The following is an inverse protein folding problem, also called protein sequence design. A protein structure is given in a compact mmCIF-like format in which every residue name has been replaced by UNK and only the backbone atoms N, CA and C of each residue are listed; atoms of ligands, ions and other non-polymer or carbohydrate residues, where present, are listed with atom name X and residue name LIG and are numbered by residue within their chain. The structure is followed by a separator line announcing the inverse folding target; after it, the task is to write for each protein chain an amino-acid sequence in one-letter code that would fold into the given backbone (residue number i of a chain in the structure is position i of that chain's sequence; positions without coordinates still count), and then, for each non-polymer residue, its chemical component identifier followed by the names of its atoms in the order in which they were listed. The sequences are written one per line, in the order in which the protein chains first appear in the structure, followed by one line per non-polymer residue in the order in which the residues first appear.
data_IF_697902684171
#
_entry.id   IF_697902684171
#
_cell.length_a   1.000
_cell.length_b   1.000
_cell.length_c   1.000
_cell.angle_alpha   90.00
_cell.angle_beta   90.00
_cell.angle_gamma   90.00
#
_symmetry.space_group_name_H-M   'P 1'
#
loop_
_entity.id
_entity.type
_entity.pdbx_description
1 polymer ?
#
# COMPACT_ATOMS: atom_id res chain seq x y z
N UNK A 1 4.84 11.78 9.09
CA UNK A 1 5.13 10.83 8.92
C UNK A 1 6.06 9.82 9.26
N UNK A 2 5.97 9.69 10.61
CA UNK A 2 6.67 8.58 11.34
C UNK A 2 5.48 6.95 11.57
N UNK A 3 4.44 7.59 11.13
CA UNK A 3 3.00 6.66 11.81
C UNK A 3 3.08 5.64 10.62
N UNK A 4 3.48 5.72 9.42
CA UNK A 4 3.12 4.68 7.66
C UNK A 4 3.90 3.57 8.05
N UNK A 5 5.30 3.74 8.47
CA UNK A 5 6.04 2.71 8.79
C UNK A 5 6.31 1.78 9.60
N UNK A 6 5.81 2.55 11.21
CA UNK A 6 5.35 1.55 12.52
C UNK A 6 4.40 0.80 12.22
N UNK A 7 3.18 0.63 11.27
CA UNK A 7 1.78 0.25 11.41
C UNK A 7 1.98 -0.88 10.66
N UNK A 8 2.82 -0.98 9.23
CA UNK A 8 3.41 -2.36 8.58
C UNK A 8 4.23 -3.19 9.10
N UNK A 9 5.14 -2.62 10.07
CA UNK A 9 5.58 -3.78 10.87
C UNK A 9 5.43 -3.81 12.01
N UNK A 10 4.41 -3.72 12.61
CA UNK A 10 3.60 -4.16 13.97
C UNK A 10 2.74 -5.59 13.61
N UNK A 11 2.23 -5.71 12.44
CA UNK A 11 1.76 -6.64 11.94
C UNK A 11 2.68 -7.98 12.36
N UNK A 12 3.97 -7.91 12.10
CA UNK A 12 5.05 -9.31 11.96
C UNK A 12 4.93 -9.56 13.37
N UNK A 13 4.91 -9.08 14.56
CA UNK A 13 4.28 -9.64 15.72
C UNK A 13 3.49 -10.75 15.64
N UNK A 14 2.49 -11.04 14.80
CA UNK A 14 1.19 -12.16 14.90
C UNK A 14 1.92 -12.97 14.00
N UNK A 15 2.90 -12.84 12.98
CA UNK A 15 3.20 -13.79 12.03
C UNK A 15 3.67 -14.83 12.47
N UNK A 16 4.29 -15.14 13.73
CA UNK A 16 4.72 -16.59 14.33
C UNK A 16 3.29 -17.65 14.84
N UNK A 17 1.96 -17.12 15.04
CA UNK A 17 0.83 -17.67 15.24
C UNK A 17 0.31 -18.31 13.77
N UNK A 18 0.25 -17.28 12.87
CA UNK A 18 -0.20 -17.72 10.98
C UNK A 18 1.02 -18.86 10.90
N UNK A 19 2.84 -18.72 10.96
CA UNK A 19 3.09 -19.80 11.15
C UNK A 19 2.80 -20.91 11.06
N UNK A 20 2.63 -21.12 12.90
CA UNK A 20 2.20 -22.33 13.51
C UNK A 20 0.49 -22.74 12.62
N UNK A 21 -0.23 -22.11 12.25
CA UNK A 21 -1.33 -22.64 10.99
C UNK A 21 -1.05 -22.98 10.33
N UNK A 22 -0.16 -22.46 9.48
CA UNK A 22 0.02 -23.49 7.70
C UNK A 22 1.19 -24.48 8.10
N UNK A 23 2.18 -24.11 8.80
CA UNK A 23 3.07 -25.76 9.26
C UNK A 23 2.48 -26.52 9.54
N UNK A 24 1.24 -26.20 10.22
CA UNK A 24 0.25 -27.92 10.06
C UNK A 24 -0.22 -28.73 9.08
N UNK A 25 -0.17 -28.33 7.82
CA UNK A 25 -0.56 -28.77 6.47
C UNK A 25 1.02 -29.54 6.04
N UNK A 26 2.46 -29.11 6.21
CA UNK A 26 3.28 -29.76 6.22
C UNK A 26 3.41 -30.97 5.88
N UNK A 27 2.84 -31.86 6.44
CA UNK A 27 2.87 -33.38 6.87
C UNK A 27 1.13 -33.76 5.87
N UNK A 28 0.62 -33.02 5.78
CA UNK A 28 -0.85 -33.68 5.31
C UNK A 28 -0.76 -34.44 4.19
N UNK A 29 -1.09 -35.78 3.87
CA UNK A 29 -0.93 -36.77 3.02
C UNK A 29 -1.82 -36.22 1.89
N UNK A 30 -1.33 -36.58 0.33
CA UNK A 30 -1.95 -35.56 -0.62
C UNK A 30 -3.80 -36.08 -0.93
N UNK A 31 -3.78 -37.19 -0.12
CA UNK A 31 -5.30 -38.02 -0.38
C UNK A 31 -6.57 -37.09 0.31
N UNK A 32 -6.06 -36.33 1.64
CA UNK A 32 -6.57 -35.90 2.64
C UNK A 32 -6.89 -34.25 2.13
N UNK A 33 -6.52 -33.77 0.98
CA UNK A 33 -6.37 -32.53 0.50
C UNK A 33 -6.92 -32.42 -1.02
N UNK A 34 -8.84 -32.50 -1.10
CA UNK A 34 -9.11 -32.69 -2.01
C UNK A 34 -9.15 -30.86 -2.98
N UNK A 35 -8.17 -30.45 -3.17
CA UNK A 35 -8.11 -29.28 -3.80
C UNK A 35 -7.36 -29.50 -5.02
N UNK A 36 -8.00 -29.14 -5.84
CA UNK A 36 -7.45 -28.90 -7.31
C UNK A 36 -6.27 -28.02 -7.67
N UNK A 37 -5.39 -28.26 -7.51
CA UNK A 37 -4.37 -27.92 -8.06
C UNK A 37 -3.71 -28.11 -9.22
N UNK A 38 -4.52 -28.59 -10.03
CA UNK A 38 -3.51 -29.45 -10.85
C UNK A 38 -3.21 -28.55 -12.43
N UNK A 39 -3.43 -27.20 -12.36
CA UNK A 39 -3.90 -26.28 -13.42
C UNK A 39 -2.98 -25.38 -13.47
N UNK A 40 -1.95 -25.17 -12.52
CA UNK A 40 -0.45 -24.74 -12.97
C UNK A 40 0.37 -24.49 -13.59
N UNK A 41 0.92 -24.17 -14.74
CA UNK A 41 2.03 -24.00 -15.33
C UNK A 41 2.91 -22.94 -14.79
N UNK A 42 3.37 -22.94 -13.92
CA UNK A 42 4.89 -21.61 -13.62
C UNK A 42 5.72 -21.73 -14.89
N UNK A 43 5.75 -20.45 -14.89
CA UNK A 43 6.73 -20.52 -15.90
C UNK A 43 8.31 -20.93 -15.05
N UNK A 44 9.33 -21.76 -16.37
CA UNK A 44 10.12 -22.35 -14.99
C UNK A 44 11.06 -21.25 -14.59
N UNK A 45 10.95 -21.40 -13.35
CA UNK A 45 12.18 -20.24 -12.73
C UNK A 45 13.00 -20.95 -12.52
N UNK A 46 14.45 -20.20 -13.62
CA UNK A 46 15.88 -20.75 -13.69
C UNK A 46 16.34 -20.60 -12.15
N UNK A 47 16.69 -22.17 -11.61
CA UNK A 47 17.38 -22.32 -10.67
C UNK A 47 16.48 -22.41 -9.04
N UNK A 48 14.95 -22.42 -9.13
CA UNK A 48 14.31 -22.60 -8.19
C UNK A 48 13.14 -23.84 -8.68
N UNK A 49 13.55 -24.77 -7.99
CA UNK A 49 12.27 -25.95 -7.57
C UNK A 49 11.26 -25.50 -6.51
N UNK A 50 10.20 -25.64 -6.75
CA UNK A 50 9.35 -25.08 -5.87
C UNK A 50 7.65 -26.54 -6.34
N UNK A 51 7.70 -27.01 -5.67
CA UNK A 51 6.88 -27.99 -5.51
C UNK A 51 5.27 -26.98 -5.56
N UNK A 52 4.67 -26.94 -6.42
CA UNK A 52 3.79 -25.55 -6.43
C UNK A 52 2.22 -26.33 -5.89
N UNK A 53 2.66 -27.73 -6.10
CA UNK A 53 1.35 -28.69 -5.99
C UNK A 53 1.35 -28.70 -4.12
N UNK A 54 2.15 -29.05 -3.88
CA UNK A 54 2.40 -28.93 -2.20
C UNK A 54 2.06 -27.37 -1.51
N UNK A 55 2.89 -26.56 -2.21
CA UNK A 55 2.34 -24.68 -1.89
C UNK A 55 1.30 -24.47 -2.12
N UNK A 56 0.59 -24.86 -3.30
CA UNK A 56 -0.85 -24.48 -3.58
C UNK A 56 -1.95 -25.48 -2.09
N UNK A 57 -2.02 -26.72 -2.01
CA UNK A 57 -2.82 -27.53 -0.81
C UNK A 57 -2.45 -26.82 0.25
N UNK A 58 -1.31 -26.51 1.05
CA UNK A 58 -0.89 -25.88 2.08
C UNK A 58 -1.11 -24.06 2.53
N UNK A 59 -1.18 -23.87 1.04
CA UNK A 59 -1.68 -21.59 1.22
C UNK A 59 -3.39 -22.54 1.18
N UNK A 60 -4.15 -23.10 0.71
CA UNK A 60 -5.52 -23.60 0.28
C UNK A 60 -5.83 -23.41 2.13
N UNK A 61 -5.71 -24.66 2.28
CA UNK A 61 -5.68 -25.02 3.49
C UNK A 61 -5.75 -24.38 4.85
N UNK A 62 -4.55 -23.54 4.48
CA UNK A 62 -4.47 -22.28 5.70
C UNK A 62 -5.33 -21.01 5.42
N UNK A 63 -5.48 -20.75 4.32
CA UNK A 63 -6.74 -19.78 3.89
C UNK A 63 -8.27 -20.19 4.36
N UNK A 64 -8.02 -21.16 4.49
CA UNK A 64 -9.68 -22.13 4.87
C UNK A 64 -9.84 -22.19 6.27
N UNK A 65 -8.79 -22.44 6.70
CA UNK A 65 -8.94 -22.54 8.41
C UNK A 65 -9.15 -20.59 8.82
N UNK A 66 -8.00 -19.75 8.44
CA UNK A 66 -8.66 -18.35 8.50
C UNK A 66 -9.57 -17.76 8.52
N UNK A 67 -10.31 -18.35 7.06
CA UNK A 67 -11.64 -18.32 6.48
C UNK A 67 -13.04 -18.41 7.64
N UNK A 68 -12.77 -19.34 8.14
CA UNK A 68 -13.61 -19.77 8.85
C UNK A 68 -13.43 -19.34 10.42
N UNK A 69 -11.99 -18.89 10.55
CA UNK A 69 -11.76 -17.87 11.75
C UNK A 69 -12.63 -16.53 12.44
N UNK A 70 -13.59 -16.14 12.82
CA UNK A 70 -14.45 -15.41 13.68
C UNK A 70 -13.79 -13.79 13.35
N UNK A 71 -12.57 -14.23 13.19
CA UNK A 71 -11.63 -12.46 13.34
C UNK A 71 -11.54 -12.01 12.13
N UNK A 72 -12.61 -10.84 11.36
CA UNK A 72 -12.07 -10.49 10.43
C UNK A 72 -10.76 -9.46 10.01
N UNK A 73 -10.04 -8.92 11.45
CA UNK A 73 -9.22 -7.85 11.30
C UNK A 73 -7.84 -8.97 11.19
N UNK A 74 -7.80 -10.33 11.45
CA UNK A 74 -6.63 -10.95 11.20
C UNK A 74 -6.69 -11.60 10.30
N UNK A 75 -8.01 -11.30 8.60
CA UNK A 75 -8.13 -11.71 7.52
C UNK A 75 -6.96 -11.27 6.83
N UNK A 76 -6.78 -9.50 6.51
CA UNK A 76 -5.98 -9.09 5.83
C UNK A 76 -4.46 -8.92 6.33
N UNK A 77 -4.14 -9.68 7.31
CA UNK A 77 -2.70 -10.01 8.00
C UNK A 77 -2.58 -11.29 7.40
N UNK A 78 -3.47 -12.05 7.44
CA UNK A 78 -2.84 -13.74 7.41
C UNK A 78 -2.83 -13.47 5.97
N UNK A 79 -3.00 -12.82 4.86
CA UNK A 79 -3.04 -12.93 3.29
C UNK A 79 -1.82 -11.95 3.16
N UNK A 80 -1.41 -11.42 3.99
CA UNK A 80 -0.02 -10.67 3.87
C UNK A 80 1.50 -11.61 4.26
N UNK A 81 1.05 -12.37 5.36
CA UNK A 81 1.29 -13.26 6.05
C UNK A 81 1.83 -14.35 5.17
N UNK A 82 1.16 -15.07 4.45
CA UNK A 82 0.95 -15.66 3.15
C UNK A 82 1.64 -15.40 2.12
N UNK A 83 2.11 -14.15 1.35
CA UNK A 83 2.76 -13.69 0.17
C UNK A 83 4.19 -13.41 1.21
N UNK A 84 4.28 -13.36 2.35
CA UNK A 84 6.10 -13.33 3.46
C UNK A 84 6.04 -14.93 3.17
N UNK A 85 5.53 -16.04 4.05
CA UNK A 85 5.76 -16.99 3.88
C UNK A 85 6.05 -17.94 2.34
N UNK A 86 5.59 -17.50 0.94
CA UNK A 86 6.10 -17.99 -0.18
C UNK A 86 7.93 -17.74 0.12
N UNK A 87 7.68 -16.07 -0.11
CA UNK A 87 9.34 -15.22 -0.10
C UNK A 87 10.19 -16.25 0.62
N UNK A 88 10.07 -16.50 2.08
CA UNK A 88 10.75 -16.76 3.18
C UNK A 88 11.30 -18.65 2.94
N UNK A 89 10.04 -19.08 2.66
CA UNK A 89 10.15 -20.91 2.39
C UNK A 89 10.71 -21.54 0.87
N UNK A 90 10.03 -20.62 0.21
CA UNK A 90 10.74 -21.13 -1.34
C UNK A 90 11.39 -20.49 -2.24
N UNK A 91 11.55 -19.03 -2.05
CA UNK A 91 12.61 -18.09 -2.61
C UNK A 91 13.98 -17.74 -2.00
N UNK A 92 14.22 -18.50 -0.67
CA UNK A 92 15.43 -18.09 0.22
C UNK A 92 15.88 -16.75 -0.06
N UNK A 93 15.08 -16.06 0.21
CA UNK A 93 15.89 -14.41 0.29
C UNK A 93 16.29 -14.27 -1.42
N UNK A 94 15.76 -14.82 -2.85
CA UNK A 94 16.23 -14.02 -4.21
C UNK A 94 14.72 -13.71 -4.66
N UNK A 95 14.62 -12.17 -4.77
CA UNK A 95 14.32 -11.75 -5.33
C UNK A 95 13.78 -12.06 -6.81
N UNK A 96 11.92 -12.36 -6.49
CA UNK A 96 11.49 -12.85 -7.43
C UNK A 96 10.03 -11.86 -7.58
N UNK A 97 9.81 -11.24 -9.43
CA UNK A 97 8.82 -10.94 -9.87
C UNK A 97 7.97 -12.16 -9.62
N UNK A 98 8.09 -13.13 -9.61
CA UNK A 98 7.59 -14.47 -10.15
C UNK A 98 7.01 -14.74 -8.38
N UNK A 99 7.45 -14.21 -7.13
CA UNK A 99 6.47 -14.45 -5.57
C UNK A 99 4.84 -13.84 -6.24
N UNK A 100 5.07 -12.63 -6.50
CA UNK A 100 3.90 -11.91 -7.02
C UNK A 100 2.94 -13.01 -7.76
N UNK A 101 3.16 -13.23 -8.85
CA UNK A 101 2.92 -14.11 -9.35
C UNK A 101 2.07 -15.52 -9.17
N UNK A 102 2.62 -16.26 -8.26
CA UNK A 102 2.56 -17.14 -6.99
C UNK A 102 1.70 -16.70 -6.73
N UNK A 103 1.68 -15.85 -5.88
CA UNK A 103 0.76 -15.26 -4.77
C UNK A 103 -0.64 -15.20 -5.50
N UNK A 104 -0.64 -14.63 -6.29
CA UNK A 104 -1.90 -14.17 -6.67
C UNK A 104 -2.77 -15.52 -7.46
N UNK A 105 -2.22 -16.09 -8.38
CA UNK A 105 -2.68 -17.73 -8.82
C UNK A 105 -3.35 -18.11 -7.46
N UNK A 106 -2.27 -18.82 -6.37
CA UNK A 106 -2.95 -19.20 -4.94
C UNK A 106 -3.98 -18.28 -4.68
N UNK A 107 -3.73 -17.35 -4.32
CA UNK A 107 -5.09 -16.70 -4.27
C UNK A 107 -6.53 -16.57 -4.99
N UNK A 108 -6.10 -17.01 -6.43
CA UNK A 108 -7.13 -17.02 -7.06
C UNK A 108 -7.62 -18.41 -6.93
N UNK A 109 -7.09 -19.21 -7.02
CA UNK A 109 -7.59 -20.63 -7.06
C UNK A 109 -7.68 -21.00 -5.75
N UNK A 110 -7.82 -20.86 -4.92
CA UNK A 110 -8.56 -20.92 -3.40
C UNK A 110 -10.01 -20.69 -3.50
N UNK A 111 -9.93 -19.54 -3.90
CA UNK A 111 -11.45 -19.02 -4.41
C UNK A 111 -11.79 -18.00 -2.93
N UNK A 112 -10.78 -17.72 -2.38
CA UNK A 112 -10.75 -16.41 -1.00
C UNK A 112 -10.30 -14.90 -1.45
N UNK A 113 -10.52 -14.93 -2.78
CA UNK A 113 -9.93 -13.69 -4.18
C UNK A 113 -10.64 -12.60 -3.00
N UNK A 114 -12.30 -12.61 -3.76
CA UNK A 114 -13.32 -11.46 -3.18
C UNK A 114 -13.69 -11.45 -1.81
N UNK A 115 -13.25 -11.92 -0.43
CA UNK A 115 -13.90 -12.03 0.48
C UNK A 115 -13.22 -12.14 1.56
N UNK A 116 -11.82 -12.67 1.35
CA UNK A 116 -10.60 -12.76 2.45
C UNK A 116 -9.37 -11.37 2.43
N UNK A 117 -8.69 -11.76 0.60
CA UNK A 117 -8.00 -11.16 0.31
C UNK A 117 -8.22 -9.72 -0.03
N UNK A 118 -8.99 -8.80 0.18
CA UNK A 118 -9.76 -8.10 -1.34
C UNK A 118 -8.84 -6.89 -1.74
N UNK A 119 -7.65 -7.09 -1.47
CA UNK A 119 -6.36 -6.15 -1.58
C UNK A 119 -5.03 -6.70 -1.74
N UNK A 120 -5.51 -8.27 -2.53
CA UNK A 120 -4.33 -9.11 -2.80
C UNK A 120 -3.44 -8.82 -3.53
N UNK A 121 -4.00 -7.77 -4.53
CA UNK A 121 -2.86 -7.47 -5.83
C UNK A 121 -2.24 -6.26 -5.67
N UNK A 122 -2.65 -5.48 -4.30
CA UNK A 122 -2.06 -4.27 -4.07
C UNK A 122 -0.99 -3.98 -2.93
N UNK A 123 -0.59 -5.76 -2.79
CA UNK A 123 0.41 -5.90 -1.88
C UNK A 123 1.68 -5.47 -2.18
N UNK A 124 2.20 -3.97 -1.85
CA UNK A 124 3.16 -3.22 -2.37
C UNK A 124 4.16 -3.68 -1.16
N UNK A 125 4.84 -4.95 -1.47
CA UNK A 125 5.94 -5.23 -0.29
C UNK A 125 7.21 -4.93 -1.59
N UNK A 126 8.44 -3.91 -1.62
CA UNK A 126 9.59 -4.38 -2.30
C UNK A 126 10.32 -5.32 -1.87
N UNK A 127 11.08 -5.84 -2.57
CA UNK A 127 12.14 -6.39 -2.11
C UNK A 127 12.91 -6.26 -0.78
N UNK A 128 13.10 -4.78 -0.30
CA UNK A 128 14.07 -4.43 0.50
C UNK A 128 13.09 -3.90 1.48
N UNK A 129 11.37 -4.22 1.66
CA UNK A 129 10.15 -4.65 2.53
C UNK A 129 10.26 -5.71 3.01
N UNK A 130 10.75 -6.98 2.01
CA UNK A 130 10.53 -8.37 2.37
C UNK A 130 11.72 -8.49 3.01
N UNK A 131 12.68 -8.23 2.99
CA UNK A 131 14.57 -8.10 3.97
C UNK A 131 14.08 -7.87 4.98
N UNK A 132 13.20 -6.48 5.60
CA UNK A 132 13.18 -5.56 6.46
C UNK A 132 12.13 -6.86 7.90
N UNK A 133 10.82 -7.22 6.68
CA UNK A 133 10.09 -7.87 7.53
C UNK A 133 10.55 -9.18 7.91
N UNK A 134 11.65 -9.57 7.30
CA UNK A 134 12.09 -10.93 7.18
C UNK A 134 13.04 -10.83 8.46
N UNK A 135 13.86 -9.43 8.80
CA UNK A 135 14.26 -9.19 10.18
C UNK A 135 13.73 -9.33 11.17
N UNK A 136 12.96 -8.84 11.12
CA UNK A 136 11.23 -8.42 12.16
C UNK A 136 10.93 -10.16 12.53
N UNK A 137 11.08 -10.66 11.65
CA UNK A 137 10.14 -11.76 11.89
C UNK A 137 11.34 -12.93 12.43
N UNK A 138 12.35 -12.98 12.45
CA UNK A 138 13.31 -13.63 12.49
C UNK A 138 13.54 -13.26 14.44
N UNK A 139 13.37 -12.07 14.13
CA UNK A 139 13.73 -11.34 15.74
C UNK A 139 12.43 -11.86 16.43
N UNK A 140 11.20 -11.45 16.40
CA UNK A 140 9.57 -11.86 16.89
C UNK A 140 9.70 -13.43 17.03
N UNK A 141 10.22 -14.52 16.40
CA UNK A 141 10.46 -15.53 16.40
C UNK A 141 11.56 -16.47 17.31
N UNK A 142 12.41 -15.47 17.48
CA UNK A 142 13.51 -15.61 18.73
C UNK A 142 13.01 -15.45 19.49
N UNK A 143 12.13 -14.23 19.83
CA UNK A 143 11.81 -13.58 21.31
C UNK A 143 10.84 -14.31 21.71
N UNK A 144 9.91 -14.61 20.78
CA UNK A 144 8.74 -16.16 21.65
C UNK A 144 9.42 -17.33 21.86
N UNK A 145 10.84 -17.83 21.31
CA UNK A 145 11.17 -18.94 21.58
C UNK A 145 12.26 -18.86 22.91
N UNK A 146 13.04 -18.08 23.19
CA UNK A 146 13.55 -17.46 24.29
C UNK A 146 12.19 -17.47 25.83
N UNK A 147 11.24 -16.14 25.82
CA UNK A 147 10.06 -16.50 26.32
C UNK A 147 9.35 -17.43 26.70
N UNK A 148 9.30 -18.52 25.90
CA UNK A 148 8.89 -19.49 26.25
C UNK A 148 9.80 -20.98 26.44
N UNK A 149 10.95 -20.51 26.76
CA UNK A 149 12.33 -21.52 27.30
C UNK A 149 12.21 -22.47 25.97
N UNK A 150 11.89 -22.50 25.00
CA UNK A 150 12.58 -23.09 23.86
C UNK A 150 14.07 -23.60 23.64
N UNK A 151 14.09 -25.08 24.02
CA UNK A 151 15.99 -25.30 23.91
C UNK A 151 16.32 -24.95 22.60
N UNK A 152 15.83 -24.79 21.20
CA UNK A 152 15.85 -24.71 19.85
C UNK A 152 16.76 -23.47 20.02
N UNK A 153 16.62 -22.40 20.82
CA UNK A 153 16.90 -20.73 20.62
C UNK A 153 18.50 -21.22 21.05
N UNK A 154 18.81 -22.00 21.61
CA UNK A 154 20.38 -21.90 21.85
C UNK A 154 21.08 -22.88 20.65
N UNK A 155 20.92 -23.26 19.82
CA UNK A 155 21.80 -23.50 18.75
C UNK A 155 22.11 -22.72 17.84
N UNK A 156 20.33 -21.82 17.49
CA UNK A 156 20.23 -20.34 16.42
C UNK A 156 21.45 -19.41 17.26
N UNK A 157 22.53 -18.65 16.47
CA UNK A 157 23.65 -18.03 16.52
C UNK A 157 23.05 -16.53 17.16
N UNK A 158 22.12 -16.43 15.86
CA UNK A 158 21.04 -15.11 16.21
C UNK A 158 20.19 -15.15 17.14
N UNK A 159 19.69 -16.20 17.79
CA UNK A 159 18.68 -15.67 18.88
C UNK A 159 19.55 -15.86 20.23
N UNK A 160 21.27 -16.34 20.07
CA UNK A 160 21.89 -16.57 21.43
C UNK A 160 22.36 -15.11 21.00
N UNK A 161 22.46 -14.14 20.26
CA UNK A 161 22.99 -12.32 20.64
C UNK A 161 22.26 -12.08 20.75
N UNK A 162 20.51 -12.32 20.44
CA UNK A 162 19.85 -11.30 20.91
C UNK A 162 19.25 -11.52 22.29
N UNK A 163 19.33 -12.30 22.61
CA UNK A 163 19.57 -13.00 24.53
C UNK A 163 19.97 -11.92 24.90
N UNK A 164 21.36 -12.04 24.78
CA UNK A 164 22.50 -11.57 25.61
C UNK A 164 22.25 -10.39 25.54
N UNK A 165 21.55 -9.67 24.09
CA UNK A 165 21.12 -8.29 24.27
C UNK A 165 20.10 -7.79 24.98
N UNK A 166 18.99 -8.40 24.87
CA UNK A 166 18.13 -8.32 26.18
C UNK A 166 18.79 -8.51 27.63
N UNK A 167 19.41 -9.42 27.98
CA UNK A 167 19.79 -9.52 29.12
C UNK A 167 20.75 -8.37 29.65
N UNK A 168 21.58 -7.79 29.20
CA UNK A 168 22.57 -6.75 29.06
C UNK A 168 21.70 -5.29 29.41
N UNK A 169 20.73 -5.50 28.34
CA UNK A 169 19.81 -4.06 28.33
C UNK A 169 19.14 -4.16 30.09
N UNK A 170 18.47 -5.36 30.34
CA UNK A 170 17.32 -5.46 31.71
C UNK A 170 18.61 -5.46 32.61
N UNK A 171 19.90 -6.00 32.58
CA UNK A 171 20.44 -5.55 33.91
C UNK A 171 20.74 -4.16 34.24
N UNK A 172 21.06 -3.35 32.93
CA UNK A 172 21.10 -1.76 33.41
C UNK A 172 19.80 -1.02 33.50
N UNK A 173 18.73 -1.53 33.48
CA UNK A 173 17.38 -1.63 33.79
C UNK A 173 17.09 -1.67 34.93
N UNK A 174 17.53 -2.77 36.10
CA UNK A 174 17.23 -2.97 37.34
C UNK A 174 17.55 -1.41 37.93
N UNK A 175 16.97 -1.65 38.59
CA UNK A 175 16.40 -0.13 39.47
C UNK A 175 18.06 0.20 39.97
N UNK A 176 18.91 0.87 39.59
CA UNK A 176 20.11 1.74 40.52
C UNK A 176 19.28 2.41 41.53
N UNK A 177 19.47 1.79 42.68
CA UNK A 177 18.43 2.33 44.01
C UNK A 177 18.79 3.72 43.99
N UNK A 178 18.34 4.11 43.65
CA UNK A 178 18.10 5.73 43.04
C UNK A 178 17.88 6.65 44.74
N UNK A 179 18.93 6.10 45.21
CA UNK A 179 18.85 6.24 47.00
C UNK A 179 18.09 6.60 47.52
N UNK A 180 16.76 6.52 47.82
CA UNK A 180 15.60 7.21 48.57
C UNK A 180 15.45 8.53 48.23
N UNK A 181 15.22 8.80 47.12
CA UNK A 181 14.73 9.94 46.75
C UNK A 181 13.61 10.22 47.70
N UNK A 182 14.58 11.68 48.57
CA UNK A 182 13.35 11.80 49.76
C UNK A 182 12.55 13.14 49.20
N UNK A 183 11.44 12.18 48.73
CA UNK A 183 10.06 13.25 48.33
C UNK A 183 9.70 14.34 49.39
N UNK A 184 10.98 15.32 48.65
CA UNK A 184 10.44 16.74 48.96
C UNK A 184 9.33 16.72 48.20
N UNK A 185 7.90 16.60 48.80
CA UNK A 185 7.21 17.15 48.58
C UNK A 185 6.81 18.35 48.09
N UNK A 186 7.36 18.39 46.58
CA UNK A 186 6.92 19.59 45.66
C UNK A 186 5.58 20.06 46.33
N UNK A 187 5.47 20.83 46.74
CA UNK A 187 4.00 21.45 46.80
C UNK A 187 3.39 21.70 45.30
N UNK A 188 2.77 20.76 44.76
CA UNK A 188 1.79 20.74 43.26
C UNK A 188 0.85 22.21 43.27
N UNK A 189 2.04 23.47 43.30
CA UNK A 189 0.65 24.38 42.47
C UNK A 189 0.37 23.47 41.48
N UNK A 190 -1.41 23.80 41.43
CA UNK A 190 -2.27 23.23 40.46
C UNK A 190 -2.36 24.14 39.22
N UNK A 191 -1.22 24.16 38.99
CA UNK A 191 -0.87 25.10 37.50
C UNK A 191 -2.12 24.65 36.73
N UNK A 192 -3.22 25.18 36.54
CA UNK A 192 -4.78 24.79 35.66
C UNK A 192 -4.83 23.96 34.49
N UNK A 193 -4.17 23.19 34.13
CA UNK A 193 -3.93 22.00 32.89
C UNK A 193 -4.81 22.28 31.83
N UNK A 194 -6.23 22.38 32.33
CA UNK A 194 -6.98 22.98 31.54
C UNK A 194 -7.25 24.13 30.56
N UNK A 195 -6.79 24.93 30.73
CA UNK A 195 -6.19 26.29 30.09
C UNK A 195 -5.15 25.52 28.61
N UNK A 196 -4.35 25.00 28.98
CA UNK A 196 -3.62 24.66 27.66
C UNK A 196 -4.23 23.73 26.73
N UNK A 197 -4.65 22.50 27.40
CA UNK A 197 -5.87 21.76 26.87
C UNK A 197 -7.37 22.17 25.92
N UNK A 198 -7.40 23.51 26.66
CA UNK A 198 -8.67 24.25 26.09
C UNK A 198 -8.17 25.08 24.90
N UNK A 199 -6.82 25.48 24.73
CA UNK A 199 -6.40 26.58 24.06
C UNK A 199 -6.32 25.58 22.54
N UNK A 200 -5.27 24.22 22.78
CA UNK A 200 -4.89 23.63 21.78
C UNK A 200 -5.80 22.89 21.12
N UNK A 201 -7.12 22.23 21.87
CA UNK A 201 -8.26 21.97 20.98
C UNK A 201 -9.15 22.85 20.31
N UNK A 202 -8.85 24.26 20.80
CA UNK A 202 -9.60 25.23 20.14
C UNK A 202 -8.40 25.82 18.86
N UNK A 203 -7.48 25.89 19.22
CA UNK A 203 -6.38 25.97 18.34
C UNK A 203 -6.65 25.01 16.20
N UNK A 204 -6.95 23.50 17.05
CA UNK A 204 -7.06 22.49 16.08
C UNK A 204 -8.23 22.40 15.33
N UNK A 205 -9.10 22.90 15.87
CA UNK A 205 -10.30 23.14 15.14
C UNK A 205 -10.65 24.06 14.57
N UNK A 206 -9.95 25.08 14.39
CA UNK A 206 -9.95 25.94 14.17
C UNK A 206 -8.93 26.25 12.76
N UNK A 207 -8.04 25.44 12.95
CA UNK A 207 -6.97 24.49 11.47
C UNK A 207 -7.99 23.71 10.88
N UNK A 208 -8.55 22.81 11.24
CA UNK A 208 -9.44 21.87 10.72
C UNK A 208 -10.68 22.50 9.81
N UNK A 209 -11.31 23.36 10.42
CA UNK A 209 -12.07 24.58 10.08
C UNK A 209 -11.54 24.66 8.90
N UNK A 210 -10.89 25.62 8.93
CA UNK A 210 -10.23 26.38 7.62
C UNK A 210 -9.69 25.63 7.03
N UNK A 211 -8.89 24.16 6.65
CA UNK A 211 -8.78 23.27 5.86
C UNK A 211 -10.00 23.00 5.19
N UNK A 212 -11.28 22.41 5.73
CA UNK A 212 -12.12 22.49 5.01
C UNK A 212 -13.17 23.52 4.40
N UNK A 213 -12.85 24.64 4.51
CA UNK A 213 -13.09 25.56 4.07
C UNK A 213 -12.40 25.93 2.58
N UNK A 214 -10.91 25.90 2.73
CA UNK A 214 -10.05 25.83 1.60
C UNK A 214 -10.59 24.49 0.62
N UNK A 215 -10.73 23.37 1.22
CA UNK A 215 -10.98 22.54 0.56
C UNK A 215 -12.57 22.54 -0.10
N UNK A 216 -13.42 22.94 0.44
CA UNK A 216 -14.94 23.06 -0.46
C UNK A 216 -14.51 24.21 -1.03
N UNK A 217 -14.22 25.12 -0.82
CA UNK A 217 -14.25 26.34 -2.21
C UNK A 217 -12.93 26.05 -3.46
N UNK A 218 -12.24 25.02 -3.06
CA UNK A 218 -10.90 24.43 -3.92
C UNK A 218 -12.22 23.62 -5.08
N UNK A 219 -12.56 22.80 -3.92
CA UNK A 219 -13.68 21.66 -4.77
C UNK A 219 -14.98 22.18 -5.86
N UNK A 220 -15.58 23.58 -5.35
CA UNK A 220 -16.35 24.53 -5.90
C UNK A 220 -15.67 25.26 -7.43
N UNK A 221 -14.47 25.78 -6.82
CA UNK A 221 -13.50 25.85 -7.96
C UNK A 221 -13.51 25.09 -9.24
N UNK A 222 -12.80 24.02 -8.36
CA UNK A 222 -12.66 22.45 -9.59
C UNK A 222 -14.26 22.58 -10.15
N UNK A 223 -14.85 22.33 -9.21
CA UNK A 223 -16.30 22.15 -10.39
C UNK A 223 -17.07 22.73 -11.46
N UNK A 224 -16.17 23.98 -11.07
CA UNK A 224 -17.02 25.32 -11.89
C UNK A 224 -15.65 25.39 -12.99
N UNK A 225 -14.56 24.82 -13.20
CA UNK A 225 -13.73 25.02 -13.70
C UNK A 225 -14.06 23.57 -14.70
N UNK A 226 -14.76 22.69 -14.13
CA UNK A 226 -14.30 21.49 -15.17
C UNK A 226 -16.58 21.95 -15.88
N UNK A 227 -17.21 22.74 -15.74
CA UNK A 227 -18.18 22.92 -15.88
C UNK A 227 -18.26 23.90 -16.87
N UNK A 228 -17.25 24.98 -16.80
CA UNK A 228 -16.63 26.36 -17.55
C UNK A 228 -16.36 25.33 -19.19
N UNK A 229 -15.51 24.28 -19.34
CA UNK A 229 -15.09 23.48 -20.97
C UNK A 229 -16.54 23.47 -21.31
N UNK A 230 -17.49 23.15 -20.56
CA UNK A 230 -18.74 22.81 -21.57
C UNK A 230 -19.44 23.60 -21.75
N UNK A 231 -19.51 25.21 -21.37
CA UNK A 231 -19.70 26.21 -21.60
C UNK A 231 -18.66 26.98 -22.91
N UNK A 232 -17.44 27.00 -22.33
CA UNK A 232 -16.79 27.12 -23.74
C UNK A 232 -16.89 26.34 -25.12
N UNK A 233 -17.24 25.64 -24.85
CA UNK A 233 -17.59 24.15 -25.68
C UNK A 233 -19.18 24.97 -26.55
N UNK A 234 -20.19 24.92 -25.34
CA UNK A 234 -21.50 25.79 -25.89
C UNK A 234 -21.22 27.34 -27.15
N UNK A 235 -20.49 27.72 -26.54
CA UNK A 235 -20.00 29.59 -27.24
C UNK A 235 -19.76 28.69 -28.23
N UNK A 236 -18.64 28.41 -28.54
CA UNK A 236 -18.32 27.66 -29.93
C UNK A 236 -18.77 27.34 -30.76
N UNK A 237 -20.05 26.29 -30.19
CA UNK A 237 -20.65 25.93 -31.29
C UNK A 237 -21.64 26.89 -31.56
N UNK A 238 -22.17 27.97 -30.86
CA UNK A 238 -22.97 29.15 -31.12
C UNK A 238 -22.18 30.03 -32.34
N UNK A 239 -20.70 30.10 -31.71
CA UNK A 239 -20.20 30.87 -32.30
C UNK A 239 -20.32 30.24 -33.95
N UNK A 240 -19.73 29.02 -34.06
CA UNK A 240 -19.74 28.72 -35.70
C UNK A 240 -20.57 28.28 -36.19
N UNK A 241 -22.13 28.31 -35.41
CA UNK A 241 -23.47 28.01 -36.45
C UNK A 241 -23.37 29.59 -36.87
N UNK A 242 -23.06 30.87 -36.43
CA UNK A 242 -23.88 32.00 -36.57
C UNK A 242 -22.12 32.92 -37.76
N UNK A 243 -20.91 32.06 -37.87
CA UNK A 243 -20.20 31.75 -39.07
C UNK A 243 -20.73 31.88 -40.24
N UNK A 244 -21.19 30.31 -39.93
CA UNK A 244 -22.03 29.52 -41.40
C UNK A 244 -23.14 30.56 -42.10
N UNK A 245 -23.74 31.00 -40.82
CA UNK A 245 -25.24 31.82 -41.54
C UNK A 245 -24.18 33.08 -41.74
N UNK A 246 -23.68 33.50 -41.94
CA UNK A 246 -22.68 34.74 -42.22
C UNK A 246 -22.23 34.37 -43.98
N UNK A 247 -22.01 33.17 -43.75
CA UNK A 247 -21.32 32.83 -44.88
C UNK A 247 -22.31 32.75 -46.20
N UNK A 248 -23.60 31.78 -46.01
CA UNK A 248 -24.40 31.39 -46.39
C UNK A 248 -25.16 33.01 -47.29
N UNK A 249 -25.41 33.80 -46.23
CA UNK A 249 -25.96 35.42 -46.49
C UNK A 249 -25.14 36.31 -47.76
N UNK A 250 -23.63 36.04 -47.75
CA UNK A 250 -22.74 36.21 -48.87
C UNK A 250 -22.82 35.82 -50.10
N UNK A 251 -23.45 34.46 -50.37
CA UNK A 251 -24.16 33.68 -51.72
C UNK A 251 -25.33 34.36 -52.21
N UNK A 252 -25.97 34.73 -51.00
CA UNK A 252 -27.22 35.69 -52.16
C UNK A 252 -27.32 37.14 -52.54
N UNK A 253 -26.05 38.24 -51.75
CA UNK A 253 -25.97 39.14 -52.35
C UNK A 253 -25.74 38.89 -54.04
N UNK A 254 -26.33 39.35 -54.94
CA UNK A 254 -26.40 39.29 -56.49
C UNK A 254 -25.03 40.47 -56.38
N UNK A 255 -23.90 40.12 -56.81
CA UNK A 255 -22.78 41.20 -57.32
C UNK A 255 -23.59 41.79 -58.33
N UNK A 256 -23.80 43.54 -57.38
CA UNK A 256 -23.59 44.44 -58.10
C UNK A 256 -21.76 44.38 -59.00
N UNK A 257 -21.78 44.19 -60.13
CA UNK A 257 -20.86 44.54 -61.03
C UNK A 257 -20.49 46.15 -60.79
N UNK A 258 -19.73 46.30 -59.82
CA UNK A 258 -18.94 47.70 -59.87
C UNK A 258 -17.36 47.48 -60.57
N UNK A 259 -17.80 48.11 -62.31
CA UNK A 259 -16.74 48.07 -63.04
C UNK A 259 -15.88 49.31 -62.40
N UNK A 260 -14.49 49.40 -62.49
CA UNK A 260 -13.57 50.41 -61.85
C UNK A 260 -12.22 49.40 -62.27
N UNK A 261 -11.65 49.58 -63.34
CA UNK A 261 -10.33 48.91 -64.20
C UNK A 261 -9.07 49.88 -63.21
N UNK A 262 -8.48 49.02 -63.55
CA UNK A 262 -6.77 49.75 -63.57
C UNK A 262 -6.33 50.05 -62.22
N UNK A 263 -5.35 49.37 -62.02
CA UNK A 263 -3.74 49.60 -62.18
C UNK A 263 -2.75 48.74 -61.39
N UNK A 264 -1.70 48.23 -61.62
CA UNK A 264 -0.37 48.36 -61.06
C UNK A 264 -0.24 48.24 -60.09
N UNK A 265 0.66 46.94 -59.30
CA UNK A 265 2.17 46.82 -59.67
C UNK A 265 2.57 45.71 -59.25
N UNK A 266 3.37 44.93 -59.61
CA UNK A 266 5.13 44.80 -59.37
C UNK A 266 5.97 45.00 -58.36
N UNK A 267 6.18 43.32 -57.90
CA UNK A 267 7.55 43.06 -58.29
C UNK A 267 7.72 41.63 -57.01
N UNK A 268 8.02 40.37 -57.87
CA UNK A 268 9.13 39.41 -57.42
C UNK A 268 10.16 39.92 -56.96
N UNK A 269 10.89 39.52 -55.72
CA UNK A 269 12.40 38.71 -55.46
C UNK A 269 12.06 38.07 -54.40
N UNK A 270 12.76 36.51 -55.31
CA UNK A 270 13.28 35.46 -54.36
C UNK A 270 14.52 35.64 -53.29
N UNK A 271 15.01 35.01 -52.62
CA UNK A 271 16.03 34.65 -52.21
C UNK A 271 16.14 33.28 -51.35
N UNK A 272 16.61 32.34 -51.91
CA UNK A 272 17.36 30.82 -51.52
C UNK A 272 18.43 30.86 -51.38
N UNK A 273 18.85 30.60 -49.61
CA UNK A 273 20.34 30.51 -49.88
C UNK A 273 20.76 29.39 -49.08
N UNK A 274 21.67 28.67 -49.57
CA UNK A 274 22.37 27.03 -48.84
C UNK A 274 22.35 27.22 -47.61
#
# INVERSE_FOLDING_TARGET
MPDLYSKNYAIVEIFPQYNKIIERYNDVPKSELNYNCNSITLPPLEGIYVDFDQVCRQSKSYLNDIYHNKDNTLKEVACKYLYFWIYDKHFKNKYSTHIQTIYEELIEKSGYSNNMCQNYKIIEFTDVDLIKIKSFYDMYTCHYKIKNNDISYKQDEFCHALKKIIEEHNIQMEPKDCGKTITKQLTRESNNIKVPIIITTLVTLLISYSLLYVYKVNYDIIYLTKHCTWFQSAIKIINNKLKYKAEESNIYFPSKMSNSASRSRIYDIFYEST
#
